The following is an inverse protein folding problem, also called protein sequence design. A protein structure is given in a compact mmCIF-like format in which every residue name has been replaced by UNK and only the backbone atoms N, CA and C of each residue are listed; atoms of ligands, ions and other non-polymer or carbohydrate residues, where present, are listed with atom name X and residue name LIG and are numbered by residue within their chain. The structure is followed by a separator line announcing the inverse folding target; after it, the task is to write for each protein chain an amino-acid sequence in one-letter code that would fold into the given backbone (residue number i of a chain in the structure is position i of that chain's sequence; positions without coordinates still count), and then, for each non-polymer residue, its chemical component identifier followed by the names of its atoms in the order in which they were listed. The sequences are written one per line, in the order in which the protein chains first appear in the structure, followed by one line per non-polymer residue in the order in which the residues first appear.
data_IF_163172711354
#
_entry.id   IF_163172711354
#
_cell.length_a   1.000
_cell.length_b   1.000
_cell.length_c   1.000
_cell.angle_alpha   90.00
_cell.angle_beta   90.00
_cell.angle_gamma   90.00
#
_symmetry.space_group_name_H-M   'P 1'
#
loop_
_entity.id
_entity.type
_entity.pdbx_description
1 polymer ?
#
# COMPACT_ATOMS: atom_id res chain seq x y z
N UNK A 1 14.40 -4.29 -7.97
CA UNK A 1 14.74 -3.22 -6.92
C UNK A 1 13.06 -3.30 -6.19
N UNK A 2 13.47 -3.46 -5.53
CA UNK A 2 12.27 -2.95 -4.63
C UNK A 2 12.43 -1.93 -4.14
N UNK A 3 11.20 -0.64 -4.12
CA UNK A 3 12.61 0.76 -3.66
C UNK A 3 11.76 1.23 -2.08
N UNK A 4 10.80 0.85 -1.74
CA UNK A 4 9.83 0.95 -0.78
C UNK A 4 8.72 -0.13 -0.18
N UNK A 5 8.42 -0.39 1.28
CA UNK A 5 7.61 -1.45 2.07
C UNK A 5 6.97 -0.55 2.49
N UNK A 6 5.49 -0.68 2.87
CA UNK A 6 4.39 0.23 3.29
C UNK A 6 3.87 -1.16 4.78
N UNK A 7 4.05 -1.00 5.64
CA UNK A 7 3.16 -1.46 7.07
C UNK A 7 1.90 -1.08 7.46
N UNK A 8 0.81 -1.26 6.65
CA UNK A 8 -0.78 -0.36 6.68
C UNK A 8 -1.50 -1.59 7.87
N UNK A 9 -1.64 -1.14 9.05
CA UNK A 9 -2.26 -1.13 9.71
C UNK A 9 -3.95 -0.47 9.96
N UNK A 10 -4.97 -1.81 9.69
CA UNK A 10 -6.67 -1.76 9.71
C UNK A 10 -6.69 -1.53 10.59
N UNK A 11 -7.57 -0.32 11.36
CA UNK A 11 -9.07 -0.79 12.33
C UNK A 11 -9.82 -0.23 11.90
N UNK A 12 -10.62 -1.70 11.69
CA UNK A 12 -12.10 -1.43 11.29
C UNK A 12 -12.81 -2.39 12.08
N UNK A 13 -14.36 -1.42 12.38
CA UNK A 13 -15.10 -2.25 13.38
C UNK A 13 -14.88 -4.14 12.74
N UNK A 14 -14.93 -4.54 12.03
CA UNK A 14 -15.03 -6.35 11.51
C UNK A 14 -13.84 -6.80 11.11
N UNK A 15 -12.47 -6.05 10.85
CA UNK A 15 -11.05 -6.59 10.83
C UNK A 15 -9.64 -5.85 11.80
N UNK A 16 -9.07 -6.45 12.60
CA UNK A 16 -8.03 -6.25 13.49
C UNK A 16 -7.02 -6.81 12.67
N UNK A 17 -5.95 -6.32 11.63
CA UNK A 17 -5.35 -6.83 10.79
C UNK A 17 -3.67 -6.24 10.64
N UNK A 18 -2.94 -6.46 10.38
CA UNK A 18 -1.45 -5.59 9.74
C UNK A 18 -1.85 -6.11 8.23
N UNK A 19 -2.04 -5.55 7.22
CA UNK A 19 -1.42 -5.95 6.01
C UNK A 19 -0.28 -5.45 5.64
N UNK A 20 0.58 -6.47 4.87
CA UNK A 20 1.68 -5.09 3.96
C UNK A 20 1.20 -5.11 2.90
N UNK A 21 1.88 -3.78 2.36
CA UNK A 21 1.78 -3.25 1.09
C UNK A 21 3.03 -3.28 0.29
N UNK A 22 3.55 -3.88 -0.45
CA UNK A 22 4.39 -3.22 -1.01
C UNK A 22 4.71 -2.58 -2.66
N UNK A 23 5.08 -1.54 -2.78
CA UNK A 23 5.56 -0.21 -3.87
C UNK A 23 6.08 -1.28 -5.04
N UNK A 24 4.90 -1.05 -5.97
CA UNK A 24 5.63 -1.82 -7.07
C UNK A 24 5.96 -0.99 -8.57
N UNK A 25 6.52 -0.52 -9.33
CA UNK A 25 6.26 -0.34 -10.68
C UNK A 25 5.85 -1.35 -11.67
N UNK A 26 4.56 -0.38 -12.39
CA UNK A 26 3.46 -1.52 -13.42
C UNK A 26 3.51 -0.59 -14.59
N UNK A 27 3.70 -0.76 -15.82
CA UNK A 27 3.70 -0.58 -17.37
C UNK A 27 3.06 1.08 -17.36
N UNK A 28 1.99 0.97 -16.41
CA UNK A 28 1.15 2.20 -16.75
C UNK A 28 0.89 3.20 -15.10
N UNK A 29 2.30 3.07 -14.26
CA UNK A 29 2.39 3.68 -13.35
C UNK A 29 2.49 3.16 -11.82
N UNK A 30 2.83 3.93 -11.17
CA UNK A 30 3.41 2.91 -9.79
C UNK A 30 2.20 2.69 -8.91
N UNK A 31 2.08 1.31 -7.91
CA UNK A 31 1.13 1.01 -6.91
C UNK A 31 1.41 0.33 -6.11
N UNK A 32 0.77 -0.36 -5.01
CA UNK A 32 0.92 -0.94 -4.47
C UNK A 32 0.50 -1.99 -4.41
N UNK A 33 1.05 -3.41 -4.48
CA UNK A 33 0.68 -4.78 -3.98
C UNK A 33 0.24 -5.26 -2.47
N UNK A 34 -0.67 -5.74 -2.44
CA UNK A 34 -1.14 -6.75 -0.96
C UNK A 34 -0.30 -8.00 -0.76
N UNK A 35 0.39 -8.05 0.36
CA UNK A 35 1.43 -9.09 1.07
C UNK A 35 0.61 -9.83 1.22
N UNK A 36 0.44 -11.21 1.65
CA UNK A 36 -0.23 -11.95 2.36
C UNK A 36 -1.51 -12.98 1.49
N UNK A 37 -1.65 -12.40 0.48
CA UNK A 37 -3.20 -12.74 -0.13
C UNK A 37 -2.31 -14.31 -1.12
N UNK A 38 -2.98 -15.50 -0.90
CA UNK A 38 -2.62 -16.79 -1.37
C UNK A 38 -2.64 -16.75 -2.96
N UNK A 39 -3.42 -16.05 -3.68
CA UNK A 39 -3.81 -15.95 -5.18
C UNK A 39 -3.27 -14.34 -5.50
N UNK A 40 -2.00 -14.63 -6.61
CA UNK A 40 -1.46 -13.73 -7.70
C UNK A 40 -1.52 -12.45 -6.99
N UNK A 41 -0.64 -11.73 -7.63
CA UNK A 41 -0.28 -10.11 -7.11
C UNK A 41 -1.60 -9.12 -7.17
N UNK A 42 -1.94 -8.99 -6.21
CA UNK A 42 -3.04 -8.16 -5.39
C UNK A 42 -3.15 -7.12 -5.85
N UNK A 43 -3.03 -6.06 -6.60
CA UNK A 43 -2.64 -4.61 -7.09
C UNK A 43 -3.99 -3.76 -6.93
N UNK A 44 -3.75 -2.38 -5.64
CA UNK A 44 -4.65 -1.82 -5.85
C UNK A 44 -5.14 -1.24 -7.07
N UNK A 45 -6.63 -0.44 -7.72
CA UNK A 45 -7.04 -0.41 -9.10
C UNK A 45 -6.49 0.66 -8.96
N UNK A 46 -5.85 1.29 -8.65
CA UNK A 46 -5.14 2.88 -8.89
C UNK A 46 -3.83 2.90 -9.00
N UNK A 47 -3.42 4.39 -9.71
CA UNK A 47 -2.01 4.03 -10.22
C UNK A 47 -1.33 5.78 -10.38
N UNK A 48 -0.45 6.02 -9.89
CA UNK A 48 0.36 6.94 -9.72
C UNK A 48 1.65 7.42 -10.52
N UNK A 49 1.66 8.02 -10.82
CA UNK A 49 2.93 8.30 -11.96
C UNK A 49 4.31 8.59 -11.15
N UNK A 50 4.79 8.71 -10.10
CA UNK A 50 5.72 8.72 -9.48
C UNK A 50 5.28 7.93 -7.51
N UNK A 51 6.41 7.29 -7.48
CA UNK A 51 6.46 6.54 -6.36
C UNK A 51 5.94 7.28 -5.25
N UNK A 52 6.17 8.28 -5.01
CA UNK A 52 5.82 9.66 -3.82
C UNK A 52 4.18 10.10 -3.73
N UNK A 53 3.74 9.85 -5.31
CA UNK A 53 2.41 10.18 -5.53
C UNK A 53 1.54 8.81 -5.40
N UNK A 54 2.14 7.61 -5.19
CA UNK A 54 1.61 6.75 -4.94
C UNK A 54 1.26 6.52 -3.23
N UNK A 55 2.30 6.76 -2.58
CA UNK A 55 2.71 6.91 -1.14
C UNK A 55 1.21 7.91 -0.88
N UNK A 56 1.90 8.83 -1.41
CA UNK A 56 0.56 10.12 -0.96
C UNK A 56 -0.94 9.54 -1.36
N UNK A 57 -1.33 9.02 -2.33
CA UNK A 57 -2.35 8.80 -2.35
C UNK A 57 -2.90 7.39 -2.03
N UNK A 58 -2.34 6.63 -1.25
CA UNK A 58 -2.27 5.55 -0.25
C UNK A 58 -2.91 6.25 1.08
N UNK A 59 -2.31 7.53 1.44
CA UNK A 59 -3.03 8.31 2.51
C UNK A 59 -4.33 8.73 2.30
N UNK A 60 -4.48 9.06 0.93
CA UNK A 60 -5.42 10.31 0.40
C UNK A 60 -6.86 8.94 0.20
N UNK A 61 -6.74 7.63 0.52
CA UNK A 61 -7.87 6.78 0.01
C UNK A 61 -7.69 6.19 1.60
N UNK A 62 -7.43 6.09 2.13
CA UNK A 62 -6.93 5.28 3.63
C UNK A 62 -6.67 6.55 4.48
N UNK A 63 -8.26 6.96 5.06
CA UNK A 63 -8.21 8.18 6.10
C UNK A 63 -6.99 7.83 7.58
N UNK A 64 -6.78 8.82 8.26
CA UNK A 64 -5.73 8.07 9.01
C UNK A 64 -6.63 7.74 10.45
N UNK A 65 -7.84 8.51 10.59
CA UNK A 65 -8.63 7.95 11.71
C UNK A 65 -9.47 6.90 11.47
N UNK A 66 -9.39 6.52 10.54
CA UNK A 66 -9.56 5.12 10.44
C UNK A 66 -8.82 4.04 9.85
N UNK A 67 -7.62 4.36 9.58
CA UNK A 67 -6.22 3.28 9.64
C UNK A 67 -4.67 4.21 9.97
N UNK A 68 -4.38 3.20 10.96
CA UNK A 68 -2.97 3.68 11.22
C UNK A 68 -1.49 3.19 9.75
N UNK A 69 -1.75 4.39 8.73
CA UNK A 69 -0.31 3.92 7.89
C UNK A 69 0.94 3.85 8.46
N UNK A 70 1.62 2.78 8.73
CA UNK A 70 3.19 2.73 8.88
C UNK A 70 3.46 2.60 7.80
N UNK A 71 4.59 3.78 6.99
CA UNK A 71 4.83 3.85 5.63
C UNK A 71 6.77 3.38 6.09
N UNK A 72 6.90 2.13 5.87
CA UNK A 72 8.47 1.83 6.30
C UNK A 72 9.65 1.89 4.72
N UNK A 73 10.36 2.61 5.11
CA UNK A 73 11.47 2.66 4.09
C UNK A 73 12.69 1.30 4.36
N UNK A 74 12.44 -0.02 3.29
CA UNK A 74 13.43 -0.90 3.44
C UNK A 74 14.38 -0.39 2.30
N UNK A 75 15.74 -0.19 2.94
CA UNK A 75 17.09 0.32 2.50
C UNK A 75 17.72 -0.88 1.68
#
# INVERSE_FOLDING_TARGET
MIIKRADVSARGERYSGVVTLTLVKEPDGWTYNVDGMPDERFLLTWRAKTPEGASRKLQDVYDPKDWQLTVTETV
#
